data_IF_997774049988
#
_entry.id   IF_997774049988
#
_cell.length_a   1.000
_cell.length_b   1.000
_cell.length_c   1.000
_cell.angle_alpha   90.00
_cell.angle_beta   90.00
_cell.angle_gamma   90.00
#
_symmetry.space_group_name_H-M   'P 1'
#
loop_
_entity.id
_entity.type
_entity.pdbx_description
1 polymer ?
#
# COMPACT_ATOMS: atom_id res chain seq x y z
N UNK A 1 23.65 2.55 -11.17
CA UNK A 1 22.58 2.25 -11.43
C UNK A 1 21.31 3.33 -10.94
N UNK A 2 20.40 3.94 -12.19
CA UNK A 2 19.24 5.07 -10.89
C UNK A 2 17.96 4.13 -11.49
N UNK A 3 17.22 4.38 -10.02
CA UNK A 3 15.90 3.71 -10.08
C UNK A 3 14.64 4.59 -9.73
N UNK A 4 13.58 4.88 -10.16
CA UNK A 4 12.44 5.52 -9.77
C UNK A 4 11.50 4.24 -9.22
N UNK A 5 11.43 4.32 -8.01
CA UNK A 5 10.63 3.53 -6.87
C UNK A 5 9.15 4.30 -6.98
N UNK A 6 8.12 3.30 -6.92
CA UNK A 6 6.66 3.61 -6.43
C UNK A 6 5.93 2.62 -6.44
N UNK A 7 4.66 2.45 -5.40
CA UNK A 7 3.96 1.98 -5.04
C UNK A 7 2.49 2.61 -5.04
N UNK A 8 1.35 1.87 -4.42
CA UNK A 8 0.57 1.58 -4.45
C UNK A 8 -0.22 2.73 -5.06
N UNK A 9 -0.42 2.77 -6.12
CA UNK A 9 -1.48 3.33 -7.29
C UNK A 9 -2.35 3.17 -7.26
N UNK A 10 -3.01 2.18 -6.92
CA UNK A 10 -4.48 1.80 -6.27
C UNK A 10 -5.53 2.54 -8.22
N UNK A 11 -5.54 2.31 -8.73
CA UNK A 11 -5.78 2.67 -10.37
C UNK A 11 -7.25 2.44 -9.98
N UNK A 12 -8.04 3.02 -10.41
CA UNK A 12 -9.82 2.52 -10.40
C UNK A 12 -10.15 2.94 -9.55
N UNK A 13 -9.81 3.56 -7.84
CA UNK A 13 -10.48 4.41 -6.84
C UNK A 13 -11.12 5.17 -6.52
N UNK A 14 -12.28 4.96 -6.09
CA UNK A 14 -13.09 6.13 -5.74
C UNK A 14 -13.06 6.65 -4.85
N UNK A 15 -13.33 7.78 -4.67
CA UNK A 15 -13.18 8.68 -3.36
C UNK A 15 -14.51 8.84 -2.79
N UNK A 16 -14.90 8.82 -1.85
CA UNK A 16 -16.54 8.78 -1.60
C UNK A 16 -17.66 9.37 -2.74
N UNK A 17 -17.45 8.27 -3.45
CA UNK A 17 -18.13 7.87 -4.62
C UNK A 17 -17.64 8.98 -5.84
N UNK A 18 -16.89 10.12 -5.60
CA UNK A 18 -16.05 10.48 -6.74
C UNK A 18 -14.82 9.66 -7.70
N UNK A 19 -15.27 9.13 -8.87
CA UNK A 19 -13.79 9.19 -9.91
C UNK A 19 -12.61 9.90 -9.67
N UNK A 20 -11.93 9.18 -9.70
CA UNK A 20 -10.37 9.50 -9.39
C UNK A 20 -9.27 9.56 -10.82
N UNK A 21 -10.16 8.99 -11.94
CA UNK A 21 -9.65 9.09 -13.21
C UNK A 21 -8.30 9.86 -13.44
N UNK A 22 -9.02 11.09 -13.47
CA UNK A 22 -8.39 12.48 -13.63
C UNK A 22 -7.33 12.61 -12.37
N UNK A 23 -7.13 12.65 -11.40
CA UNK A 23 -5.91 12.36 -10.50
C UNK A 23 -5.30 11.67 -10.29
N UNK A 24 -5.35 9.85 -10.94
CA UNK A 24 -4.39 9.22 -11.69
C UNK A 24 -3.65 10.14 -13.25
N UNK A 25 -4.60 10.17 -13.99
CA UNK A 25 -4.42 10.74 -14.68
C UNK A 25 -2.96 12.06 -14.73
N UNK A 26 -3.42 12.79 -13.85
CA UNK A 26 -2.56 13.83 -13.35
C UNK A 26 -0.91 13.63 -12.82
N UNK A 27 -1.17 12.63 -11.64
CA UNK A 27 -0.18 11.64 -11.20
C UNK A 27 0.65 11.10 -12.45
N UNK A 28 0.20 9.85 -13.43
CA UNK A 28 0.73 9.76 -14.68
C UNK A 28 1.65 10.78 -15.34
N UNK A 29 0.93 11.88 -15.66
CA UNK A 29 1.66 13.64 -16.86
C UNK A 29 3.11 13.44 -15.59
N UNK A 30 3.21 13.74 -14.30
CA UNK A 30 4.09 14.39 -13.35
C UNK A 30 5.16 12.86 -13.47
N UNK A 31 4.82 11.71 -13.61
CA UNK A 31 5.61 10.73 -13.46
C UNK A 31 6.65 10.19 -15.07
N UNK A 32 5.46 10.54 -15.94
CA UNK A 32 6.24 11.03 -17.07
C UNK A 32 7.70 12.22 -17.41
N UNK A 33 7.08 12.78 -17.10
CA UNK A 33 7.54 14.15 -16.43
C UNK A 33 9.01 13.88 -15.51
N UNK A 34 8.98 12.81 -14.82
CA UNK A 34 10.48 12.57 -14.00
C UNK A 34 10.85 12.05 -14.76
N UNK A 35 10.56 10.71 -15.67
CA UNK A 35 11.17 9.59 -15.87
C UNK A 35 11.65 10.99 -16.95
N UNK A 36 11.82 11.64 -17.82
CA UNK A 36 12.52 12.54 -19.00
C UNK A 36 13.52 13.01 -18.60
N UNK A 37 13.24 13.93 -17.01
CA UNK A 37 14.04 14.66 -16.30
C UNK A 37 15.34 13.39 -16.02
N UNK A 38 14.60 12.75 -14.78
CA UNK A 38 15.65 11.79 -14.20
C UNK A 38 16.13 10.75 -15.20
N UNK A 39 15.94 10.06 -15.58
CA UNK A 39 16.17 9.48 -17.26
C UNK A 39 16.64 7.85 -16.34
N UNK A 40 15.72 7.29 -15.39
CA UNK A 40 16.08 6.10 -14.92
C UNK A 40 16.80 5.08 -16.23
N UNK A 41 17.27 4.24 -15.13
CA UNK A 41 17.61 3.05 -15.75
C UNK A 41 16.36 1.68 -15.49
N UNK A 42 15.59 1.84 -14.35
CA UNK A 42 14.37 0.99 -13.77
C UNK A 42 13.41 2.18 -13.20
N UNK A 43 12.18 1.40 -13.38
CA UNK A 43 10.99 2.20 -12.85
C UNK A 43 10.46 0.87 -12.17
N UNK A 44 10.65 0.72 -11.01
CA UNK A 44 10.19 -0.11 -9.70
C UNK A 44 8.92 -0.17 -9.23
N UNK A 45 7.64 -0.68 -9.35
CA UNK A 45 6.38 -0.67 -9.27
C UNK A 45 6.17 -1.63 -7.85
N UNK A 46 6.52 -1.49 -6.48
CA UNK A 46 6.16 -2.33 -5.63
C UNK A 46 4.52 -2.89 -5.25
N UNK A 47 4.20 -2.95 -5.90
CA UNK A 47 2.57 -3.64 -5.96
C UNK A 47 1.61 -2.48 -5.56
N UNK A 48 0.47 -3.04 -5.53
CA UNK A 48 -0.90 -2.32 -5.66
C UNK A 48 -1.14 -1.11 -6.78
N UNK A 49 -0.65 -2.19 -7.95
CA UNK A 49 -1.20 -1.17 -9.27
C UNK A 49 -2.80 -0.94 -9.41
N UNK A 50 -3.17 -1.55 -9.03
CA UNK A 50 -5.39 -1.23 -9.21
C UNK A 50 -5.80 -1.46 -7.35
N UNK A 51 -6.91 -0.67 -7.65
CA UNK A 51 -7.65 -0.66 -6.39
C UNK A 51 -8.53 -2.18 -5.92
N UNK A 52 -8.66 -2.58 -7.26
CA UNK A 52 -9.51 -3.93 -6.83
C UNK A 52 -8.89 -5.03 -7.45
N UNK A 53 -8.96 -6.35 -7.33
CA UNK A 53 -8.85 -7.63 -8.30
C UNK A 53 -9.69 -7.50 -9.69
N UNK A 54 -10.39 -6.73 -9.61
CA UNK A 54 -11.39 -6.67 -10.56
C UNK A 54 -11.57 -5.17 -11.20
N UNK A 55 -10.35 -4.93 -11.98
CA UNK A 55 -10.70 -3.40 -12.41
C UNK A 55 -11.70 -3.03 -13.32
N UNK A 56 -12.32 -1.98 -13.39
CA UNK A 56 -13.13 -1.50 -14.60
C UNK A 56 -12.16 -1.93 -15.63
N UNK A 57 -12.90 -1.54 -16.61
CA UNK A 57 -12.40 -1.37 -18.09
C UNK A 57 -11.60 -0.12 -18.38
N UNK A 58 -12.34 0.95 -17.88
CA UNK A 58 -11.26 2.00 -17.70
C UNK A 58 -10.12 2.03 -16.76
N UNK A 59 -10.41 1.77 -15.40
CA UNK A 59 -9.24 1.76 -15.15
C UNK A 59 -7.33 0.54 -16.21
N UNK A 60 -7.91 -0.34 -16.56
CA UNK A 60 -7.18 -1.17 -17.67
C UNK A 60 -6.61 -0.03 -18.59
N UNK A 61 -7.34 0.53 -19.28
CA UNK A 61 -7.09 1.39 -20.05
C UNK A 61 -6.56 2.39 -19.60
N UNK A 62 -6.66 3.15 -18.56
CA UNK A 62 -5.74 4.10 -18.60
C UNK A 62 -4.08 3.36 -17.59
N UNK A 63 -4.23 2.41 -16.91
CA UNK A 63 -3.24 1.56 -17.07
C UNK A 63 -2.28 1.15 -18.03
N UNK A 64 -2.98 0.81 -19.13
CA UNK A 64 -2.37 0.77 -20.20
C UNK A 64 -1.49 1.73 -21.27
N UNK A 65 -2.16 2.82 -21.38
CA UNK A 65 -1.79 3.95 -21.62
C UNK A 65 -0.80 4.78 -20.92
N UNK A 66 -0.72 4.27 -19.38
CA UNK A 66 0.06 5.47 -18.31
C UNK A 66 1.56 4.33 -18.87
N UNK A 67 1.47 2.91 -18.88
CA UNK A 67 2.84 2.36 -19.27
C UNK A 67 3.54 2.06 -20.12
N UNK A 68 2.46 2.46 -21.44
CA UNK A 68 3.03 2.55 -22.57
C UNK A 68 3.43 4.19 -22.72
N UNK A 69 2.84 5.15 -21.89
CA UNK A 69 3.30 6.60 -21.83
C UNK A 69 4.85 6.42 -21.39
N UNK A 70 5.03 6.27 -20.22
CA UNK A 70 5.79 6.04 -19.48
C UNK A 70 7.53 5.12 -20.55
N UNK A 71 7.01 4.41 -21.17
CA UNK A 71 7.98 3.40 -22.03
C UNK A 71 8.93 4.28 -22.81
N UNK A 72 7.69 4.90 -23.76
CA UNK A 72 7.48 5.90 -24.78
C UNK A 72 8.85 7.01 -24.64
N UNK A 73 8.53 7.28 -23.21
CA UNK A 73 9.34 8.76 -22.76
C UNK A 73 10.80 8.46 -22.38
N UNK A 74 11.03 7.21 -21.92
CA UNK A 74 12.45 6.01 -21.83
C UNK A 74 12.88 6.13 -23.14
N UNK A 75 12.67 5.87 -24.42
CA UNK A 75 12.73 5.76 -25.63
C UNK A 75 14.24 7.05 -26.08
N UNK A 76 13.51 8.09 -25.16
CA UNK A 76 14.91 9.59 -26.02
C UNK A 76 16.06 9.18 -25.43
N UNK A 77 16.31 8.08 -24.03
CA UNK A 77 17.69 7.90 -23.72
C UNK A 77 18.06 6.83 -23.54
N UNK A 78 17.58 5.81 -24.59
CA UNK A 78 17.78 4.41 -24.64
C UNK A 78 17.23 3.13 -23.94
N UNK A 79 16.06 3.65 -23.42
CA UNK A 79 15.23 3.06 -22.51
C UNK A 79 15.44 2.82 -21.07
N UNK A 80 14.37 2.16 -20.37
CA UNK A 80 14.71 2.11 -19.58
C UNK A 80 13.22 0.68 -18.91
N UNK A 81 14.04 -0.02 -18.03
CA UNK A 81 13.58 -1.63 -17.26
C UNK A 81 12.31 -1.12 -16.87
N UNK A 82 11.45 -1.37 -17.04
CA UNK A 82 10.08 -1.77 -15.74
C UNK A 82 9.83 -2.95 -15.55
N UNK A 83 9.44 -2.82 -13.77
CA UNK A 83 9.08 -4.54 -12.94
C UNK A 83 8.17 -3.87 -12.00
N UNK A 84 7.46 -4.32 -12.24
CA UNK A 84 5.98 -4.36 -11.39
C UNK A 84 5.54 -6.07 -10.31
N UNK A 85 5.45 -5.68 -9.19
CA UNK A 85 4.96 -7.03 -8.60
C UNK A 85 3.13 -6.46 -8.42
N UNK A 86 3.14 -7.50 -7.49
CA UNK A 86 1.79 -7.79 -7.39
C UNK A 86 1.63 -7.13 -5.96
N UNK A 87 0.28 -6.82 -5.35
CA UNK A 87 0.55 -6.53 -4.22
C UNK A 87 -0.65 -6.72 -3.39
N UNK A 88 -1.68 -6.68 -2.59
CA UNK A 88 -2.57 -7.28 -2.02
C UNK A 88 -3.95 -7.30 -2.91
N UNK A 89 -4.24 -5.79 -3.23
CA UNK A 89 -5.37 -5.34 -4.32
C UNK A 89 -5.16 -6.01 -5.16
N UNK A 90 -4.41 -6.75 -6.12
CA UNK A 90 -4.23 -6.90 -7.42
C UNK A 90 -4.82 -8.49 -7.76
N UNK A 91 -5.33 -8.67 -8.63
CA UNK A 91 -5.12 -9.84 -9.37
C UNK A 91 -4.01 -10.36 -9.84
N UNK A 92 -3.10 -11.06 -8.72
CA UNK A 92 -1.88 -12.02 -9.13
C UNK A 92 -2.03 -12.33 -10.02
N UNK A 93 -2.69 -13.29 -10.44
CA UNK A 93 -2.84 -14.34 -11.96
C UNK A 93 -3.05 -13.58 -13.03
N UNK A 94 -4.08 -12.42 -13.09
CA UNK A 94 -4.13 -11.75 -13.58
C UNK A 94 -2.75 -10.80 -14.74
N UNK A 95 -2.16 -10.79 -13.62
CA UNK A 95 -1.10 -9.56 -13.92
C UNK A 95 -0.01 -10.28 -14.80
N UNK A 96 0.05 -11.74 -13.88
CA UNK A 96 0.99 -13.04 -14.68
C UNK A 96 1.02 -12.89 -15.92
N UNK A 97 -0.91 -13.03 -16.61
CA UNK A 97 -1.17 -13.28 -18.41
C UNK A 97 -0.45 -11.85 -18.45
N UNK A 98 -1.05 -11.38 -17.95
CA UNK A 98 -1.14 -9.37 -18.82
C UNK A 98 0.65 -9.23 -18.82
N UNK A 99 1.90 -9.67 -17.80
CA UNK A 99 2.91 -10.00 -18.22
C UNK A 99 3.61 -10.59 -19.28
N UNK A 100 3.25 -11.55 -19.93
CA UNK A 100 3.67 -12.28 -21.03
C UNK A 100 3.34 -10.93 -22.45
N UNK A 101 2.37 -10.54 -22.47
CA UNK A 101 3.10 -9.24 -23.30
C UNK A 101 3.74 -7.86 -22.82
N UNK A 102 3.70 -7.76 -21.96
CA UNK A 102 4.66 -7.24 -21.43
C UNK A 102 5.76 -6.48 -21.36
N UNK A 103 6.22 -8.15 -21.30
CA UNK A 103 7.49 -8.12 -21.82
C UNK A 103 8.04 -8.52 -23.48
N UNK A 104 7.63 -7.59 -23.72
CA UNK A 104 8.11 -7.40 -25.09
C UNK A 104 8.37 -5.64 -25.19
N UNK A 105 7.91 -5.01 -24.11
CA UNK A 105 8.18 -3.93 -23.76
C UNK A 105 9.01 -3.63 -22.89
N UNK A 106 10.17 -4.24 -22.55
CA UNK A 106 10.92 -4.30 -21.70
C UNK A 106 10.30 -4.37 -19.85
N UNK A 107 9.57 -5.02 -19.86
CA UNK A 107 8.41 -4.96 -18.74
C UNK A 107 8.82 -6.19 -18.23
N UNK A 108 9.36 -6.37 -16.62
CA UNK A 108 8.46 -7.55 -16.39
C UNK A 108 7.79 -6.97 -14.98
N UNK A 109 6.44 -8.85 -14.90
CA UNK A 109 5.83 -8.42 -14.10
C UNK A 109 5.67 -9.85 -13.51
N UNK A 110 5.46 -9.64 -11.89
CA UNK A 110 5.27 -10.99 -11.04
C UNK A 110 4.03 -10.71 -10.23
N UNK A 111 3.20 -11.66 -10.62
CA UNK A 111 2.10 -11.55 -9.81
C UNK A 111 1.79 -12.73 -8.62
N UNK A 112 2.68 -13.80 -9.22
CA UNK A 112 2.15 -14.91 -8.06
C UNK A 112 3.64 -15.72 -7.93
N UNK A 113 3.90 -16.37 -6.87
CA UNK A 113 5.00 -17.44 -6.57
C UNK A 113 4.85 -18.64 -7.16
N UNK A 114 5.35 -19.46 -7.82
CA UNK A 114 5.20 -20.38 -8.07
C UNK A 114 4.88 -21.71 -7.01
N UNK A 115 4.18 -22.54 -7.46
CA UNK A 115 3.97 -23.85 -6.68
C UNK A 115 4.19 -24.74 -7.35
N UNK A 116 4.51 -26.07 -6.97
CA UNK A 116 4.95 -27.32 -7.31
C UNK A 116 3.94 -28.35 -6.41
N UNK A 117 4.03 -29.59 -7.00
CA UNK A 117 3.71 -30.85 -5.99
C UNK A 117 4.55 -31.03 -5.61
N UNK A 118 6.00 -31.14 -5.86
CA UNK A 118 7.25 -31.47 -5.37
C UNK A 118 8.23 -30.14 -5.57
N UNK A 119 7.92 -29.37 -3.99
CA UNK A 119 9.09 -28.67 -3.73
C UNK A 119 10.30 -28.41 -2.98
N UNK A 120 10.44 -29.68 -3.00
CA UNK A 120 12.12 -29.87 -2.51
C UNK A 120 13.28 -29.34 -3.43
N UNK A 121 14.35 -29.00 -2.97
CA UNK A 121 15.72 -28.72 -3.45
C UNK A 121 16.20 -29.10 -4.85
N UNK A 122 15.79 -31.19 -4.86
CA UNK A 122 15.87 -31.40 -6.24
C UNK A 122 14.93 -31.50 -7.19
N UNK A 123 14.29 -30.79 -6.44
CA UNK A 123 13.49 -30.33 -8.35
C UNK A 123 14.06 -29.36 -8.92
N UNK A 124 15.05 -29.06 -9.83
CA UNK A 124 15.94 -28.56 -9.98
C UNK A 124 14.80 -27.60 -11.56
N UNK A 125 13.91 -28.42 -11.99
CA UNK A 125 13.34 -27.49 -13.20
C UNK A 125 11.99 -26.78 -12.63
N UNK A 126 11.69 -26.99 -11.46
CA UNK A 126 10.81 -25.83 -10.51
C UNK A 126 11.78 -24.51 -10.41
N UNK A 127 12.59 -24.98 -9.26
CA UNK A 127 13.70 -23.69 -9.02
C UNK A 127 14.38 -23.05 -9.84
N UNK A 128 14.34 -23.83 -11.28
CA UNK A 128 14.94 -23.00 -12.45
C UNK A 128 14.02 -21.76 -13.22
N UNK A 129 12.06 -22.12 -12.70
CA UNK A 129 11.62 -21.35 -12.87
C UNK A 129 11.42 -20.55 -11.94
N UNK A 130 11.43 -20.78 -10.87
CA UNK A 130 11.37 -20.00 -10.18
C UNK A 130 12.26 -18.88 -10.12
N UNK A 131 13.17 -18.83 -10.23
CA UNK A 131 15.18 -18.07 -10.53
C UNK A 131 14.11 -17.24 -11.91
N UNK A 132 14.04 -17.74 -12.66
CA UNK A 132 13.54 -16.85 -13.95
C UNK A 132 12.74 -15.73 -13.71
N UNK A 133 12.04 -16.82 -12.89
CA UNK A 133 10.74 -15.93 -12.81
C UNK A 133 11.11 -14.24 -11.56
N UNK A 134 11.46 -15.00 -10.94
CA UNK A 134 12.05 -13.82 -9.32
C UNK A 134 13.63 -12.87 -9.49
N UNK A 135 14.30 -13.46 -10.12
CA UNK A 135 15.32 -12.91 -10.82
C UNK A 135 15.67 -12.23 -12.11
N UNK A 136 15.60 -10.98 -11.69
CA UNK A 136 15.66 -10.03 -13.09
C UNK A 136 16.72 -9.49 -13.40
N UNK A 137 17.45 -9.76 -14.72
CA UNK A 137 18.70 -9.02 -14.64
C UNK A 137 17.83 -7.57 -15.59
N UNK A 138 18.71 -6.50 -14.85
CA UNK A 138 18.14 -5.04 -15.23
C UNK A 138 18.78 -4.90 -16.29
N UNK A 139 18.31 -4.21 -17.44
CA UNK A 139 18.69 -3.79 -18.65
C UNK A 139 18.11 -2.11 -19.34
N UNK A 140 18.80 -1.44 -20.06
CA UNK A 140 18.31 -0.38 -20.78
C UNK A 140 17.14 -0.89 -21.74
N UNK A 141 17.40 -2.13 -22.30
CA UNK A 141 16.85 -2.96 -23.41
C UNK A 141 17.59 -4.21 -23.47
N UNK A 142 17.35 -4.95 -24.34
CA UNK A 142 17.11 -6.39 -24.47
C UNK A 142 19.04 -6.38 -24.65
N UNK A 143 19.52 -5.65 -25.62
CA UNK A 143 21.12 -5.59 -26.46
C UNK A 143 21.83 -4.92 -25.00
N UNK A 144 21.63 -4.45 -24.48
CA UNK A 144 22.27 -3.69 -23.34
C UNK A 144 22.29 -4.45 -22.38
N UNK A 145 24.36 -3.72 -21.26
CA UNK A 145 24.52 -5.08 -20.73
C UNK A 145 23.72 -4.75 -19.48
N UNK A 146 24.03 -5.72 -18.70
CA UNK A 146 22.79 -6.07 -17.05
C UNK A 146 23.96 -4.92 -16.24
N UNK A 147 22.86 -3.89 -15.83
CA UNK A 147 23.04 -2.88 -14.97
C UNK A 147 22.95 -3.32 -13.33
N UNK A 148 22.11 -3.98 -12.82
CA UNK A 148 21.90 -4.55 -11.84
C UNK A 148 20.69 -5.99 -11.61
N UNK A 149 20.44 -6.51 -10.71
CA UNK A 149 19.70 -7.06 -10.13
C UNK A 149 18.04 -6.71 -9.71
N UNK A 150 16.78 -6.87 -10.01
CA UNK A 150 15.53 -7.11 -8.91
C UNK A 150 15.29 -8.48 -8.69
N UNK A 151 15.09 -8.70 -7.27
CA UNK A 151 15.15 -9.50 -6.55
C UNK A 151 13.13 -9.51 -6.54
N UNK A 152 12.62 -9.84 -7.17
CA UNK A 152 10.78 -9.28 -7.10
C UNK A 152 9.56 -10.58 -6.13
N UNK A 153 9.60 -9.91 -4.80
CA UNK A 153 8.27 -10.97 -4.20
C UNK A 153 6.43 -10.29 -4.24
N UNK A 154 6.29 -10.26 -4.69
CA UNK A 154 5.04 -10.16 -4.78
C UNK A 154 4.18 -10.49 -3.52
N UNK A 155 3.06 -9.72 -3.05
CA UNK A 155 2.82 -10.21 -2.32
C UNK A 155 1.84 -11.53 -2.07
N UNK A 156 2.01 -11.96 -1.19
CA UNK A 156 2.14 -13.35 -0.89
C UNK A 156 1.59 -13.71 0.59
N UNK A 157 0.63 -14.51 1.03
CA UNK A 157 0.45 -15.14 2.52
C UNK A 157 1.99 -15.77 2.85
N UNK A 158 2.00 -15.59 4.10
CA UNK A 158 3.37 -17.23 4.49
C UNK A 158 3.42 -18.28 3.83
N UNK A 159 2.28 -18.53 4.24
CA UNK A 159 1.98 -20.42 3.94
C UNK A 159 1.78 -20.55 2.65
N UNK A 160 1.47 -19.18 1.92
CA UNK A 160 1.93 -19.84 0.47
C UNK A 160 2.93 -19.92 -0.39
N UNK A 161 4.05 -19.48 0.67
CA UNK A 161 5.67 -19.77 -0.60
C UNK A 161 5.87 -21.23 -0.23
N UNK A 162 6.74 -21.29 -0.86
CA UNK A 162 6.83 -22.90 -1.15
C UNK A 162 7.37 -23.71 0.30
N UNK A 163 7.01 -25.41 0.26
CA UNK A 163 7.89 -25.41 1.66
C UNK A 163 9.39 -26.04 1.08
N UNK A 164 10.12 -25.05 0.91
CA UNK A 164 11.62 -25.53 0.67
C UNK A 164 11.92 -26.31 1.83
N UNK A 165 11.79 -26.25 2.95
CA UNK A 165 12.00 -27.38 4.22
C UNK A 165 11.40 -27.79 4.97
N UNK A 166 10.55 -28.82 5.00
CA UNK A 166 9.35 -29.15 5.60
C UNK A 166 9.20 -29.30 7.49
N UNK A 167 10.43 -28.66 7.93
CA UNK A 167 10.41 -28.36 9.37
C UNK A 167 10.76 -26.72 9.49
N UNK A 168 10.55 -25.83 8.81
CA UNK A 168 9.97 -24.38 8.86
C UNK A 168 8.56 -24.47 9.22
N UNK A 169 8.83 -23.38 9.91
CA UNK A 169 7.51 -22.84 10.31
C UNK A 169 6.61 -21.78 9.15
N UNK A 170 5.68 -21.84 8.83
CA UNK A 170 4.88 -20.91 7.91
C UNK A 170 5.19 -19.55 7.76
N UNK A 171 5.71 -18.72 9.05
CA UNK A 171 6.35 -17.76 9.04
C UNK A 171 7.90 -17.53 8.57
N UNK A 172 8.63 -18.56 8.74
CA UNK A 172 9.70 -18.99 8.18
C UNK A 172 9.76 -19.08 6.89
N UNK A 173 9.00 -19.89 5.88
CA UNK A 173 8.83 -19.86 4.68
C UNK A 173 9.43 -18.59 3.40
N UNK A 174 9.11 -17.22 4.14
CA UNK A 174 9.29 -16.17 2.99
C UNK A 174 10.91 -15.96 2.97
N UNK A 175 11.39 -16.31 4.93
CA UNK A 175 12.77 -15.93 4.53
C UNK A 175 13.64 -17.14 4.33
N UNK A 176 13.13 -17.83 4.17
CA UNK A 176 13.67 -19.02 3.39
C UNK A 176 13.82 -19.08 2.17
N UNK A 177 12.54 -18.53 1.31
CA UNK A 177 12.74 -17.90 -0.13
C UNK A 177 13.21 -17.26 -1.12
N UNK A 178 13.94 -16.10 -0.13
CA UNK A 178 14.14 -14.99 -0.08
C UNK A 178 16.04 -14.95 -0.09
N UNK A 179 16.05 -16.05 0.96
CA UNK A 179 17.20 -16.41 0.83
C UNK A 179 17.58 -17.16 -0.26
N UNK A 180 17.33 -17.85 -0.31
CA UNK A 180 17.11 -18.86 -1.70
C UNK A 180 17.49 -18.19 -3.08
N UNK A 181 16.76 -16.86 -3.13
CA UNK A 181 16.94 -16.34 -4.21
C UNK A 181 18.02 -15.32 -4.15
N UNK A 182 18.29 -15.12 -2.92
CA UNK A 182 19.08 -14.03 -3.07
C UNK A 182 21.25 -14.55 -3.44
N UNK A 183 21.12 -15.81 -2.68
CA UNK A 183 22.07 -17.35 -2.81
C UNK A 183 22.18 -17.10 -4.30
N UNK A 184 21.13 -17.16 -5.33
CA UNK A 184 21.30 -17.70 -6.62
C UNK A 184 21.52 -16.33 -7.25
N UNK A 185 21.15 -14.91 -6.63
CA UNK A 185 21.77 -14.13 -7.25
C UNK A 185 23.77 -13.40 -7.54
N UNK A 186 23.59 -14.17 -5.82
CA UNK A 186 25.24 -14.15 -5.43
C UNK A 186 26.18 -14.91 -6.45
N UNK A 187 25.23 -16.14 -6.77
CA UNK A 187 26.43 -16.87 -8.14
C UNK A 187 26.27 -16.50 -9.10
N UNK A 188 25.31 -16.13 -9.76
CA UNK A 188 24.99 -15.56 -11.10
C UNK A 188 25.29 -13.96 -11.23
N UNK A 189 25.70 -13.11 -10.40
CA UNK A 189 26.29 -11.99 -10.30
C UNK A 189 27.68 -11.58 -10.26
N UNK A 190 28.79 -12.64 -10.74
CA UNK A 190 29.82 -12.05 -11.01
C UNK A 190 30.67 -11.07 -11.04
N UNK A 191 30.19 -9.73 -12.10
CA UNK A 191 30.67 -8.77 -11.73
C UNK A 191 29.81 -7.63 -10.43
N UNK A 192 29.52 -8.33 -9.82
CA UNK A 192 29.38 -7.38 -8.20
C UNK A 192 28.30 -6.26 -8.42
N UNK A 193 27.52 -6.04 -8.96
CA UNK A 193 26.12 -5.18 -9.87
C UNK A 193 24.97 -5.10 -8.73
N UNK A 194 24.53 -3.79 -8.45
CA UNK A 194 23.65 -3.55 -7.52
C UNK A 194 22.61 -4.81 -7.20
N UNK A 195 22.39 -4.66 -6.34
CA UNK A 195 20.79 -5.76 -6.43
C UNK A 195 20.29 -5.20 -5.26
N UNK A 196 18.68 -5.22 -5.34
CA UNK A 196 17.57 -4.62 -5.28
C UNK A 196 16.48 -5.84 -4.89
N UNK A 197 15.95 -6.05 -3.73
CA UNK A 197 15.09 -6.86 -3.27
C UNK A 197 13.48 -5.67 -3.48
N UNK A 198 12.87 -6.27 -3.90
CA UNK A 198 11.43 -5.48 -3.65
C UNK A 198 10.11 -6.45 -3.31
N UNK A 199 9.64 -5.96 -2.02
CA UNK A 199 8.26 -6.94 -1.70
C UNK A 199 7.19 -5.31 -1.43
N UNK A 200 6.00 -6.51 -1.39
CA UNK A 200 4.69 -5.78 -0.84
C UNK A 200 3.92 -6.30 0.01
N UNK A 201 4.19 -5.43 1.48
CA UNK A 201 4.10 -6.34 2.64
C UNK A 201 4.49 -5.34 4.11
N UNK A 202 3.34 -5.27 5.14
CA UNK A 202 3.98 -4.80 6.28
C UNK A 202 5.05 -5.58 7.08
N UNK A 203 5.67 -4.17 7.40
CA UNK A 203 7.11 -4.32 8.11
C UNK A 203 7.20 -3.78 9.85
N UNK A 204 7.20 -4.71 10.18
CA UNK A 204 6.70 -4.72 12.26
C UNK A 204 7.24 -3.12 12.53
N UNK A 205 6.61 -2.24 12.66
CA UNK A 205 7.37 -1.12 13.64
C UNK A 205 7.25 0.30 12.25
N UNK A 206 6.77 -0.39 11.21
CA UNK A 206 6.09 0.81 10.76
C UNK A 206 4.91 1.66 11.26
N UNK A 207 5.57 3.01 10.28
CA UNK A 207 4.01 4.15 10.82
C UNK A 207 3.24 3.60 9.96
N UNK A 208 2.04 3.30 10.13
CA UNK A 208 0.83 3.23 9.36
C UNK A 208 -0.56 4.22 9.55
N UNK A 209 -0.02 5.65 9.24
CA UNK A 209 -1.10 6.54 9.49
C UNK A 209 -0.95 6.77 7.90
N UNK A 210 -2.73 6.52 8.38
CA UNK A 210 -3.49 7.02 6.63
C UNK A 210 -3.38 5.09 6.00
N UNK A 211 -3.70 4.34 6.86
CA UNK A 211 -3.45 2.92 6.39
C UNK A 211 -4.83 2.35 6.50
N UNK A 212 -5.87 1.83 5.94
CA UNK A 212 -6.99 1.76 6.81
C UNK A 212 -6.91 -0.11 7.25
N UNK A 213 -6.16 -0.71 7.22
CA UNK A 213 -5.96 -1.91 7.32
C UNK A 213 -6.05 -2.11 9.18
N UNK A 214 -6.88 -2.79 8.99
CA UNK A 214 -7.51 -3.52 10.00
C UNK A 214 -6.49 -4.59 10.06
N UNK A 215 -5.45 -4.50 10.70
CA UNK A 215 -4.31 -5.88 10.87
C UNK A 215 -5.14 -6.86 11.47
N UNK A 216 -5.68 -7.52 10.93
CA UNK A 216 -6.95 -8.86 11.49
C UNK A 216 -6.02 -9.98 11.61
N UNK A 217 -4.69 -10.77 13.22
CA UNK A 217 -4.40 -11.15 13.19
C UNK A 217 -3.13 -11.57 13.08
N UNK A 218 -2.65 -10.53 12.57
CA UNK A 218 -0.76 -10.15 12.64
C UNK A 218 0.03 -11.32 11.43
N UNK A 219 -0.67 -11.85 10.99
CA UNK A 219 -0.56 -12.48 9.83
C UNK A 219 0.46 -12.35 8.47
N UNK A 220 0.50 -10.95 8.54
CA UNK A 220 1.08 -9.68 7.22
C UNK A 220 2.12 -9.52 7.96
N UNK A 221 2.56 -9.17 9.28
CA UNK A 221 3.66 -8.53 9.76
C UNK A 221 5.12 -9.24 9.71
N UNK A 222 6.08 -9.23 8.49
CA UNK A 222 7.40 -9.37 8.45
C UNK A 222 8.54 -8.43 9.00
N UNK A 223 9.25 -9.35 9.88
CA UNK A 223 10.62 -8.95 10.40
C UNK A 223 11.29 -8.25 9.10
N UNK A 224 12.36 -7.12 9.26
CA UNK A 224 13.61 -6.71 8.80
C UNK A 224 14.17 -8.10 8.63
N UNK A 225 14.66 -8.98 9.46
CA UNK A 225 15.67 -9.50 9.07
C UNK A 225 14.88 -10.93 8.69
N UNK A 226 13.95 -11.00 8.01
CA UNK A 226 13.36 -11.30 7.24
C UNK A 226 13.69 -11.63 5.81
N UNK A 227 13.88 -10.41 5.09
CA UNK A 227 14.42 -10.19 4.11
C UNK A 227 16.27 -10.70 4.05
N UNK A 228 16.44 -10.69 5.22
CA UNK A 228 18.24 -11.17 5.21
C UNK A 228 18.65 -10.20 4.94
N UNK A 229 19.77 -10.75 4.44
CA UNK A 229 21.39 -9.33 4.02
C UNK A 229 21.72 -10.25 2.41
N UNK A 230 22.28 -9.18 1.66
CA UNK A 230 22.44 -9.85 0.23
C UNK A 230 22.17 -8.46 -0.96
N UNK A 231 21.36 -7.59 -0.55
CA UNK A 231 20.33 -6.43 -1.48
C UNK A 231 21.21 -5.37 -0.80
N UNK A 232 21.01 -4.25 -1.90
CA UNK A 232 21.73 -2.98 -1.76
C UNK A 232 20.37 -1.94 -1.27
N UNK A 233 19.16 -2.26 -1.89
CA UNK A 233 17.91 -1.45 -1.39
C UNK A 233 16.82 -2.20 -1.31
N UNK A 234 15.76 -2.15 -0.58
CA UNK A 234 15.07 -2.91 -0.41
C UNK A 234 13.86 -1.88 -0.75
N UNK A 235 12.90 -2.10 -1.85
CA UNK A 235 11.55 -1.57 -2.38
C UNK A 235 10.49 -1.99 -1.92
N UNK A 236 9.45 -1.51 -0.89
CA UNK A 236 8.21 -1.79 -0.07
C UNK A 236 7.45 -1.13 -0.63
N UNK A 237 6.61 -1.47 -0.66
CA UNK A 237 4.50 -1.01 -1.08
C UNK A 237 3.87 -1.68 -0.04
N UNK A 238 2.79 -1.15 0.45
CA UNK A 238 1.76 -1.43 0.96
C UNK A 238 1.72 -0.42 1.96
N UNK A 239 2.13 0.17 2.40
CA UNK A 239 2.03 1.33 3.63
C UNK A 239 2.24 2.59 3.18
N UNK A 240 1.19 3.33 2.81
CA UNK A 240 1.15 4.63 2.03
C UNK A 240 1.47 6.15 2.81
N UNK A 241 2.18 5.71 4.14
CA UNK A 241 2.69 6.51 4.53
C UNK A 241 4.68 6.46 3.50
N UNK A 242 5.08 7.87 3.40
CA UNK A 242 6.81 7.15 2.81
C UNK A 242 7.45 7.22 3.98
N UNK A 243 8.53 6.04 4.19
CA UNK A 243 9.28 6.28 5.06
C UNK A 243 10.34 5.26 5.08
N UNK A 244 11.76 5.71 5.45
CA UNK A 244 12.25 4.51 6.22
C UNK A 244 12.17 3.22 7.10
N UNK A 245 12.59 2.15 6.89
CA UNK A 245 12.61 1.05 8.09
C UNK A 245 14.15 1.23 9.24
N UNK A 246 13.42 1.40 9.87
CA UNK A 246 14.10 1.92 11.26
C UNK A 246 15.02 0.03 11.20
N UNK A 247 16.30 0.86 11.72
CA UNK A 247 17.74 -0.53 11.70
C UNK A 247 17.72 -0.85 9.95
N UNK A 248 17.57 -0.39 9.21
CA UNK A 248 17.70 -0.92 8.00
C UNK A 248 19.00 0.41 7.18
N UNK A 249 19.42 1.11 7.86
CA UNK A 249 20.24 2.05 7.67
C UNK A 249 20.42 2.98 6.67
N UNK A 250 19.05 3.07 6.17
CA UNK A 250 18.70 4.20 5.03
C UNK A 250 18.38 3.29 3.80
N UNK A 251 18.71 2.13 3.74
CA UNK A 251 18.58 1.05 2.58
C UNK A 251 17.32 0.19 2.34
N UNK A 252 16.35 0.43 3.36
CA UNK A 252 14.81 0.03 2.76
C UNK A 252 13.88 0.88 3.23
N UNK A 253 12.89 1.31 2.52
CA UNK A 253 11.90 2.66 2.26
C UNK A 253 10.73 1.99 1.86
N UNK A 254 9.83 2.25 2.04
CA UNK A 254 8.30 2.29 1.75
C UNK A 254 8.07 3.52 0.82
N UNK A 255 8.06 3.47 -0.60
CA UNK A 255 8.06 5.17 -1.20
C UNK A 255 6.58 5.55 -0.82
N UNK A 256 5.38 4.77 -0.33
CA UNK A 256 4.33 5.52 0.01
C UNK A 256 3.51 5.32 -1.29
N UNK A 257 2.27 6.02 -1.45
CA UNK A 257 0.85 6.39 -2.46
C UNK A 257 1.66 7.46 -3.10
N UNK A 258 1.36 7.72 -4.04
CA UNK A 258 1.36 8.61 -4.83
C UNK A 258 0.36 10.10 -4.96
N UNK A 259 -0.68 9.75 -4.28
CA UNK A 259 -2.03 10.01 -4.13
C UNK A 259 -3.10 9.70 -2.87
N UNK A 260 -3.10 11.28 -1.89
CA UNK A 260 -3.09 10.67 -1.20
C UNK A 260 -5.13 9.51 -0.62
N UNK A 261 -5.04 8.44 -0.14
CA UNK A 261 -6.46 7.19 0.01
C UNK A 261 -7.33 7.86 0.41
N UNK A 262 -6.80 8.65 1.31
CA UNK A 262 -7.85 8.89 3.16
C UNK A 262 -7.05 10.64 3.69
N UNK A 263 -8.05 11.18 4.69
CA UNK A 263 -8.04 12.09 5.03
C UNK A 263 -6.75 12.17 6.05
N UNK A 264 -6.44 11.24 6.73
CA UNK A 264 -5.80 10.99 7.29
C UNK A 264 -4.10 11.22 6.93
N UNK A 265 -4.26 10.80 5.55
CA UNK A 265 -2.49 11.02 4.61
C UNK A 265 -2.92 12.68 4.45
N UNK A 266 -2.35 13.50 6.13
CA UNK A 266 -1.89 14.81 5.76
C UNK A 266 -0.63 15.13 5.79
N UNK A 267 0.13 14.36 4.78
CA UNK A 267 1.51 14.52 4.64
C UNK A 267 1.49 14.61 3.17
N UNK A 268 3.33 14.64 2.58
CA UNK A 268 3.45 14.73 1.31
C UNK A 268 3.92 13.88 0.61
N UNK A 269 3.31 13.54 -0.69
CA UNK A 269 3.16 12.55 -1.42
C UNK A 269 4.48 12.44 -2.14
N UNK A 270 4.98 11.18 -2.76
CA UNK A 270 6.81 10.83 -3.51
C UNK A 270 6.82 10.36 -4.11
N UNK A 271 7.93 10.20 -5.10
CA UNK A 271 8.45 9.11 -5.41
C UNK A 271 9.90 9.21 -5.25
N UNK A 272 10.52 8.08 -5.10
CA UNK A 272 12.00 8.03 -4.93
C UNK A 272 12.85 7.58 -5.91
N UNK A 273 13.44 8.73 -5.90
CA UNK A 273 15.04 8.12 -7.52
C UNK A 273 16.17 7.55 -6.13
N UNK A 274 16.39 6.61 -6.14
CA UNK A 274 17.88 6.14 -5.50
C UNK A 274 18.77 5.82 -6.73
N UNK A 275 20.00 5.96 -6.14
CA UNK A 275 21.23 5.78 -7.03
C UNK A 275 21.82 4.70 -6.80
N UNK A 276 22.54 3.74 -6.83
CA UNK A 276 23.70 3.11 -6.66
C UNK A 276 24.75 2.43 -7.31
N UNK A 277 25.89 3.01 -7.13
CA UNK A 277 26.89 2.78 -8.25
C UNK A 277 27.51 1.12 -8.05
N UNK A 278 27.92 0.98 -7.17
CA UNK A 278 27.99 -0.19 -6.96
C UNK A 278 27.42 -1.60 -6.23
N UNK A 279 27.92 -2.61 -5.89
CA UNK A 279 27.23 -3.08 -4.84
C UNK A 279 27.78 -2.88 -3.55
N UNK A 280 27.01 -3.53 -2.66
CA UNK A 280 27.67 -3.40 -1.07
C UNK A 280 27.33 -1.43 -0.49
N UNK A 281 27.44 -0.61 -1.45
CA UNK A 281 27.66 0.79 -1.43
C UNK A 281 26.05 1.11 -0.48
N UNK A 282 26.24 2.72 -0.40
CA UNK A 282 24.76 3.31 0.46
C UNK A 282 24.64 3.62 -0.59
N UNK A 283 22.83 3.24 -1.02
CA UNK A 283 21.81 3.79 -2.01
C UNK A 283 21.65 5.77 -1.68
N UNK A 284 21.85 6.46 -2.74
CA UNK A 284 21.58 7.56 -2.72
C UNK A 284 20.07 7.69 -2.45
N UNK A 285 19.40 7.93 -2.09
CA UNK A 285 17.70 8.26 -1.78
C UNK A 285 17.08 9.88 -1.98
N UNK A 286 16.52 10.06 -2.99
CA UNK A 286 16.04 11.45 -3.18
C UNK A 286 14.70 11.31 -3.37
N UNK A 287 13.87 12.00 -2.64
CA UNK A 287 12.51 11.93 -2.42
C UNK A 287 11.93 13.26 -4.05
N UNK A 288 10.74 12.79 -4.73
CA UNK A 288 10.18 13.73 -5.59
C UNK A 288 9.33 14.17 -5.24
N UNK A 289 8.21 15.29 -4.94
CA UNK A 289 7.32 15.54 -3.85
C UNK A 289 5.63 15.43 -5.63
N UNK A 290 4.80 14.65 -5.27
CA UNK A 290 3.81 14.32 -6.35
C UNK A 290 2.62 15.34 -5.98
N UNK A 291 2.51 16.42 -6.52
CA UNK A 291 1.30 17.08 -6.53
C UNK A 291 -0.27 16.35 -6.53
N UNK A 292 -0.94 16.53 -5.95
CA UNK A 292 -2.38 16.36 -5.78
C UNK A 292 -3.05 17.45 -6.63
N UNK A 293 -4.05 17.00 -7.61
CA UNK A 293 -5.04 17.06 -8.09
C UNK A 293 -6.00 17.82 -7.19
N UNK A 294 -6.49 17.37 -6.32
CA UNK A 294 -7.76 17.58 -5.50
C UNK A 294 -6.82 17.60 -4.06
N UNK A 295 -6.81 18.32 -2.99
CA UNK A 295 -6.03 18.91 -2.05
C UNK A 295 -7.17 18.24 -0.96
N UNK A 296 -6.32 17.53 0.29
CA UNK A 296 -7.52 17.01 1.19
C UNK A 296 -7.77 18.21 2.19
N UNK A 297 -9.04 18.70 2.55
CA UNK A 297 -9.47 19.66 3.42
C UNK A 297 -10.40 19.55 4.99
N UNK A 298 -9.77 19.74 5.84
CA UNK A 298 -10.37 19.71 7.05
C UNK A 298 -11.01 20.68 7.53
N UNK A 299 -12.56 20.74 7.15
CA UNK A 299 -13.34 22.33 8.25
C UNK A 299 -13.74 21.93 9.22
N UNK A 300 -12.56 22.33 10.33
CA UNK A 300 -13.16 22.10 11.87
C UNK A 300 -14.12 23.17 12.68
N UNK A 301 -15.43 23.03 13.11
CA UNK A 301 -15.93 23.55 14.08
C UNK A 301 -14.95 24.04 15.75
N UNK A 302 -13.73 23.25 15.47
CA UNK A 302 -12.83 23.97 16.93
C UNK A 302 -12.08 24.83 16.38
N UNK A 303 -11.69 25.45 15.35
CA UNK A 303 -10.92 26.34 14.69
C UNK A 303 -11.89 27.41 14.48
N UNK A 304 -13.41 27.50 14.58
CA UNK A 304 -14.07 28.89 14.51
C UNK A 304 -13.52 30.00 15.63
N UNK A 305 -13.77 31.11 15.19
CA UNK A 305 -13.54 32.12 16.09
C UNK A 305 -14.79 32.55 17.29
N UNK A 306 -14.50 33.10 18.20
CA UNK A 306 -15.74 33.53 18.88
C UNK A 306 -16.45 32.24 19.92
N UNK A 307 -15.92 31.24 19.94
CA UNK A 307 -16.58 29.61 20.71
C UNK A 307 -18.02 29.34 19.48
N UNK A 308 -18.11 29.51 18.24
CA UNK A 308 -18.74 29.24 17.42
C UNK A 308 -18.49 27.03 17.63
N UNK A 309 -19.46 26.55 17.41
CA UNK A 309 -19.05 25.31 17.83
C UNK A 309 -19.71 24.33 16.71
N UNK A 310 -21.35 25.06 16.32
CA UNK A 310 -22.75 24.67 15.73
C UNK A 310 -21.90 23.70 14.36
N UNK A 311 -22.54 22.59 13.89
CA UNK A 311 -22.57 22.37 12.03
C UNK A 311 -22.83 23.28 11.41
N UNK A 312 -24.03 24.30 12.10
CA UNK A 312 -24.47 25.58 10.77
C UNK A 312 -22.88 26.56 10.96
N UNK A 313 -22.31 26.54 11.76
CA UNK A 313 -21.32 28.19 11.67
C UNK A 313 -20.27 27.21 10.33
N UNK A 314 -20.23 26.24 9.87
CA UNK A 314 -19.46 25.81 8.98
C UNK A 314 -20.07 26.21 7.81
N UNK A 315 -21.14 26.33 7.21
CA UNK A 315 -21.89 26.43 6.08
C UNK A 315 -21.38 28.20 5.45
N UNK A 316 -21.21 29.11 6.08
CA UNK A 316 -20.83 30.45 5.58
C UNK A 316 -19.14 30.23 4.86
N UNK A 317 -18.38 29.38 5.23
CA UNK A 317 -17.12 29.08 5.18
C UNK A 317 -17.13 28.66 3.90
N UNK A 318 -18.28 27.32 3.83
CA UNK A 318 -18.41 26.49 2.36
C UNK A 318 -19.17 27.52 1.36
N UNK A 319 -19.99 28.63 1.67
CA UNK A 319 -20.75 29.17 0.90
C UNK A 319 -19.37 30.35 0.42
N UNK A 320 -18.57 30.78 1.29
CA UNK A 320 -17.33 31.27 0.89
C UNK A 320 -16.34 30.47 0.03
N UNK A 321 -16.21 29.66 0.14
CA UNK A 321 -15.25 28.62 -0.42
C UNK A 321 -15.00 29.14 -1.83
N UNK A 322 -13.31 28.84 -2.29
CA UNK A 322 -13.18 29.53 -3.49
C UNK A 322 -13.36 28.60 -4.62
N UNK A 323 -14.32 28.92 -6.10
CA UNK A 323 -15.31 28.38 -6.69
C UNK A 323 -14.04 27.14 -7.56
N UNK A 324 -13.07 27.77 -7.75
CA UNK A 324 -11.79 26.92 -8.76
C UNK A 324 -10.89 26.08 -7.75
N UNK A 325 -10.86 26.09 -6.27
CA UNK A 325 -10.26 25.04 -5.82
C UNK A 325 -10.78 24.01 -6.01
N UNK A 326 -10.02 23.21 -6.40
CA UNK A 326 -9.86 21.62 -6.20
C UNK A 326 -9.75 20.80 -4.94
N UNK A 327 -10.73 20.46 -4.17
CA UNK A 327 -10.48 20.08 -2.96
C UNK A 327 -11.50 18.80 -2.94
N UNK A 328 -11.29 17.77 -1.54
CA UNK A 328 -12.03 17.40 -1.02
C UNK A 328 -12.11 17.65 0.50
N UNK A 329 -13.61 17.61 0.74
CA UNK A 329 -13.71 18.47 2.24
C UNK A 329 -14.53 17.55 3.07
N UNK A 330 -13.60 17.48 4.31
CA UNK A 330 -14.39 16.73 5.65
C UNK A 330 -14.71 17.54 6.23
N UNK A 331 -15.46 17.65 7.03
CA UNK A 331 -16.84 18.51 7.89
C UNK A 331 -16.17 18.00 9.30
N UNK A 332 -15.67 18.15 10.19
CA UNK A 332 -15.59 18.06 11.65
C UNK A 332 -16.56 19.13 12.26
N UNK A 333 -17.31 18.42 13.25
CA UNK A 333 -18.54 19.43 14.11
C UNK A 333 -18.56 18.47 15.15
N UNK A 334 -18.56 19.71 16.27
CA UNK A 334 -18.66 19.41 17.88
C UNK A 334 -20.13 19.15 18.11
N UNK A 335 -20.76 18.27 18.13
CA UNK A 335 -22.85 18.25 18.19
C UNK A 335 -22.70 17.24 19.47
N UNK A 336 -23.22 16.94 20.03
CA UNK A 336 -23.94 16.47 21.44
C UNK A 336 -25.35 16.08 20.91
N UNK A 337 -25.81 16.42 20.23
CA UNK A 337 -27.25 15.71 20.11
C UNK A 337 -26.92 15.05 18.27
N UNK A 338 -27.90 14.68 17.09
CA UNK A 338 -28.17 14.35 15.51
C UNK A 338 -28.11 15.49 15.24
N UNK A 339 -27.43 15.49 14.02
CA UNK A 339 -27.03 16.96 12.86
C UNK A 339 -28.95 16.95 12.62
N UNK A 340 -28.75 18.32 12.03
CA UNK A 340 -30.36 18.56 11.45
C UNK A 340 -30.63 17.88 10.25
N UNK A 341 -31.88 17.31 9.79
CA UNK A 341 -31.85 16.50 8.96
C UNK A 341 -31.62 16.70 7.48
N UNK A 342 -31.66 18.76 7.34
CA UNK A 342 -31.20 18.91 6.55
C UNK A 342 -29.85 19.18 5.87
N UNK A 343 -28.88 19.54 7.08
CA UNK A 343 -27.68 19.51 6.92
C UNK A 343 -26.46 19.21 6.11
N UNK A 344 -26.72 17.91 5.90
CA UNK A 344 -26.11 17.08 4.36
C UNK A 344 -26.35 18.38 2.67
N UNK A 345 -27.97 18.11 2.88
CA UNK A 345 -28.24 19.02 1.78
C UNK A 345 -27.88 20.59 1.31
N UNK A 346 -28.28 20.97 2.88
CA UNK A 346 -27.25 22.64 2.99
C UNK A 346 -26.26 22.89 2.46
N UNK A 347 -25.05 21.35 3.11
CA UNK A 347 -23.54 21.24 2.81
C UNK A 347 -23.88 21.39 1.35
N UNK A 348 -23.75 20.46 0.56
CA UNK A 348 -24.05 20.39 -0.98
C UNK A 348 -24.51 21.75 -1.75
N UNK A 349 -25.41 22.33 -1.36
CA UNK A 349 -26.26 23.36 -1.87
C UNK A 349 -25.28 24.56 -1.81
N UNK A 350 -24.36 24.61 -0.56
CA UNK A 350 -23.27 25.70 -0.26
C UNK A 350 -22.18 25.22 -1.68
N UNK A 351 -21.50 24.25 -2.00
CA UNK A 351 -20.93 23.75 -2.86
C UNK A 351 -21.24 23.85 -3.90
N UNK A 352 -22.90 23.96 -4.27
CA UNK A 352 -23.14 23.58 -5.77
C UNK A 352 -22.36 24.88 -6.75
N UNK A 353 -22.10 24.36 -8.18
CA UNK A 353 -21.18 25.18 -9.15
C UNK A 353 -19.76 25.62 -8.20
N UNK A 354 -19.32 24.76 -7.49
CA UNK A 354 -17.66 25.04 -6.90
C UNK A 354 -17.19 23.12 -7.62
N UNK A 355 -15.35 23.46 -7.42
CA UNK A 355 -14.87 22.20 -7.83
C UNK A 355 -14.90 21.86 -6.62
N UNK A 356 -14.89 22.12 -5.76
CA UNK A 356 -14.55 21.13 -3.90
C UNK A 356 -16.02 19.97 -3.78
N UNK A 357 -15.64 19.25 -3.72
CA UNK A 357 -16.06 18.46 -3.31
C UNK A 357 -16.38 17.47 -2.13
N UNK A 358 -18.00 17.57 -1.47
CA UNK A 358 -17.95 17.08 0.11
C UNK A 358 -17.97 16.04 0.07
N UNK A 359 -17.00 15.41 0.55
CA UNK A 359 -16.66 13.88 1.12
C UNK A 359 -17.20 13.40 2.68
N UNK A 360 -17.32 13.60 4.04
CA UNK A 360 -18.05 13.35 5.00
C UNK A 360 -17.97 14.40 6.01
N UNK A 361 -19.01 14.19 7.34
CA UNK A 361 -19.10 14.91 8.38
C UNK A 361 -18.46 13.99 9.48
N UNK A 362 -17.38 14.16 9.94
CA UNK A 362 -17.13 13.63 11.13
C UNK A 362 -17.86 14.37 12.28
N UNK A 363 -18.61 13.98 12.89
CA UNK A 363 -19.10 14.21 14.82
C UNK A 363 -18.16 14.00 15.70
N UNK A 364 -17.68 14.91 16.24
CA UNK A 364 -17.09 14.70 17.89
C UNK A 364 -17.91 14.91 19.05
N UNK A 365 -17.92 14.17 19.89
CA UNK A 365 -19.23 14.60 21.09
C UNK A 365 -18.11 15.08 22.27
N UNK A 366 -18.77 16.54 22.67
CA UNK A 366 -17.21 17.27 23.22
C UNK A 366 -17.07 17.15 24.92
N UNK A 367 -18.05 15.90 25.63
CA UNK A 367 -18.00 15.38 26.22
C UNK A 367 -18.20 13.80 26.80
N UNK A 368 -17.66 13.19 25.96
CA UNK A 368 -16.96 12.04 26.86
C UNK A 368 -15.86 11.86 27.22
N UNK A 369 -15.77 11.85 28.40
CA UNK A 369 -14.27 11.82 28.77
C UNK A 369 -13.94 10.79 28.22
N UNK A 370 -12.43 11.17 27.85
CA UNK A 370 -11.11 10.15 27.30
C UNK A 370 -11.46 8.94 28.10
N UNK A 371 -12.23 8.04 27.21
CA UNK A 371 -12.18 6.37 27.57
C UNK A 371 -11.47 6.03 28.08
N UNK A 372 -11.47 5.45 29.93
CA UNK A 372 -10.69 5.37 30.01
C UNK A 372 -9.50 4.61 29.60
N UNK A 373 -7.78 5.11 30.04
CA UNK A 373 -6.83 4.44 29.84
C UNK A 373 -7.24 2.52 29.10
N UNK A 374 -7.64 2.81 27.85
CA UNK A 374 -7.82 1.50 26.91
C UNK A 374 -6.79 0.65 27.38
N UNK A 375 -7.03 -0.30 28.04
CA UNK A 375 -6.05 -1.30 28.72
C UNK A 375 -5.70 -1.85 27.03
N UNK A 376 -4.31 -1.46 27.06
CA UNK A 376 -3.03 -1.39 25.87
C UNK A 376 -2.87 -3.45 26.61
N UNK A 377 -3.87 -3.97 25.64
CA UNK A 377 -3.40 -5.43 25.77
C UNK A 377 -1.99 -5.04 24.75
N UNK A 378 -1.23 -6.14 25.04
CA UNK A 378 -0.44 -6.91 23.85
C UNK A 378 -0.87 -7.59 22.96
N UNK A 379 -0.22 -7.85 21.88
CA UNK A 379 -0.19 -8.99 21.35
C UNK A 379 -0.57 -10.28 21.57
N UNK A 380 0.26 -10.71 22.66
CA UNK A 380 0.60 -11.85 23.27
C UNK A 380 -0.96 -11.61 24.31
N UNK A 381 -1.30 -11.07 24.89
CA UNK A 381 -2.51 -10.71 25.74
C UNK A 381 -3.84 -11.15 24.84
N UNK A 382 -4.02 -10.23 23.93
CA UNK A 382 -4.90 -10.60 22.88
C UNK A 382 -4.97 -11.53 22.69
N UNK A 383 -4.18 -12.57 21.78
CA UNK A 383 -4.46 -14.07 21.35
C UNK A 383 -4.30 -14.92 22.71
N UNK A 384 -4.43 -14.05 23.98
CA UNK A 384 -4.61 -15.66 25.16
C UNK A 384 -6.24 -15.36 25.47
N UNK A 385 -6.83 -14.48 25.26
CA UNK A 385 -8.22 -14.10 25.62
C UNK A 385 -9.40 -14.91 24.77
N UNK A 386 -10.12 -15.52 25.39
CA UNK A 386 -11.22 -15.97 24.99
C UNK A 386 -12.08 -15.04 23.90
N UNK A 387 -12.70 -15.08 22.91
CA UNK A 387 -14.11 -14.32 22.48
C UNK A 387 -14.95 -13.75 23.46
N UNK A 388 -15.19 -14.51 24.12
CA UNK A 388 -16.24 -13.60 25.06
C UNK A 388 -15.30 -12.50 26.21
N UNK A 389 -14.30 -12.84 26.63
CA UNK A 389 -13.46 -11.94 27.39
C UNK A 389 -12.88 -10.55 26.24
N UNK A 390 -12.58 -10.94 25.00
CA UNK A 390 -12.55 -9.83 24.30
C UNK A 390 -13.87 -8.73 23.95
N UNK A 391 -15.13 -9.88 24.26
CA UNK A 391 -16.31 -8.57 23.81
C UNK A 391 -16.50 -8.08 25.09
N UNK A 392 -16.26 -8.80 26.14
CA UNK A 392 -16.40 -8.01 27.37
C UNK A 392 -15.48 -6.88 27.67
N UNK A 393 -14.21 -6.91 27.25
CA UNK A 393 -13.32 -5.50 27.04
C UNK A 393 -14.09 -4.78 26.12
N UNK A 394 -14.63 -4.85 24.81
CA UNK A 394 -14.61 -4.03 24.19
C UNK A 394 -16.12 -3.33 23.63
N UNK A 395 -17.09 -4.01 24.37
CA UNK A 395 -18.84 -3.63 24.99
C UNK A 395 -18.52 -3.94 26.65
N UNK A 396 -18.35 -3.29 27.40
CA UNK A 396 -18.84 -3.97 29.18
C UNK A 396 -20.09 -3.41 29.07
N UNK A 397 -20.75 -2.47 28.50
CA UNK A 397 -21.94 -2.38 28.48
C UNK A 397 -23.16 -3.35 28.56
N UNK A 398 -22.66 -3.86 27.18
CA UNK A 398 -23.96 -5.18 26.20
C UNK A 398 -24.09 -6.71 27.27
N UNK A 399 -22.53 -6.42 28.00
CA UNK A 399 -22.65 -7.55 29.25
C UNK A 399 -23.11 -6.80 30.74
N UNK A 400 -23.30 -5.77 31.06
CA UNK A 400 -23.24 -5.28 32.48
C UNK A 400 -24.79 -4.84 32.45
N UNK A 401 -25.31 -4.45 31.38
CA UNK A 401 -26.90 -4.52 31.47
C UNK A 401 -27.73 -5.05 30.58
N UNK A 402 -27.35 -6.42 30.00
CA UNK A 402 -28.09 -7.20 29.39
C UNK A 402 -28.59 -7.44 30.24
N UNK A 403 -30.17 -8.20 29.63
CA UNK A 403 -31.47 -9.10 29.98
C UNK A 403 -30.68 -10.56 30.35
N UNK A 404 -30.89 -11.56 31.36
CA UNK A 404 -30.61 -12.65 31.59
C UNK A 404 -30.91 -13.96 30.52
N UNK A 405 -29.54 -14.39 30.18
CA UNK A 405 -29.54 -14.85 29.30
C UNK A 405 -28.42 -14.40 27.51
N UNK A 406 -28.06 -13.06 27.47
CA UNK A 406 -27.37 -12.70 26.48
C UNK A 406 -25.94 -13.47 26.49
N UNK A 407 -25.41 -13.48 27.74
CA UNK A 407 -24.07 -14.30 27.30
C UNK A 407 -23.79 -15.26 27.05
N UNK A 408 -25.02 -16.25 27.34
CA UNK A 408 -25.20 -17.83 27.13
C UNK A 408 -25.67 -17.72 25.34
N UNK A 409 -26.57 -17.25 25.19
CA UNK A 409 -26.30 -16.86 23.54
C UNK A 409 -25.09 -15.97 22.89
N UNK A 410 -24.68 -15.47 23.74
CA UNK A 410 -22.93 -15.35 23.04
C UNK A 410 -22.45 -16.74 23.08
N UNK A 411 -22.13 -17.16 23.73
CA UNK A 411 -21.28 -18.13 23.41
C UNK A 411 -21.73 -19.23 22.92
N UNK A 412 -23.25 -19.49 23.10
CA UNK A 412 -23.74 -20.82 22.07
C UNK A 412 -23.18 -20.32 20.41
N UNK A 413 -23.55 -18.63 20.24
CA UNK A 413 -23.17 -18.37 19.00
C UNK A 413 -21.40 -18.43 18.89
N UNK A 414 -20.67 -18.11 19.54
CA UNK A 414 -18.86 -18.33 19.34
C UNK A 414 -18.94 -19.90 19.48
N UNK A 415 -19.61 -20.93 20.09
CA UNK A 415 -19.57 -22.23 20.20
C UNK A 415 -19.82 -23.03 18.77
N UNK A 416 -20.99 -22.52 18.27
CA UNK A 416 -21.47 -22.69 16.70
C UNK A 416 -20.63 -22.27 15.30
N UNK A 417 -20.00 -21.27 15.42
CA UNK A 417 -19.29 -20.85 14.87
C UNK A 417 -18.03 -21.44 14.71
N UNK A 418 -17.61 -22.03 15.83
CA UNK A 418 -16.30 -22.89 15.95
C UNK A 418 -16.28 -23.98 15.28
N UNK A 419 -17.68 -25.05 15.39
CA UNK A 419 -18.12 -25.81 14.90
C UNK A 419 -18.13 -25.81 13.27
N UNK A 420 -18.55 -24.65 12.41
CA UNK A 420 -18.82 -24.60 11.19
C UNK A 420 -17.60 -24.28 10.47
N UNK A 421 -16.11 -23.91 11.30
CA UNK A 421 -14.62 -23.53 10.95
C UNK A 421 -13.84 -25.00 10.87
N UNK A 422 -14.62 -26.09 11.46
CA UNK A 422 -13.71 -27.32 11.83
C UNK A 422 -14.16 -28.35 10.51
#
# INVERSE_FOLDING_TARGET
MKILHTSDWHIGQTFYDYDRTEEHKHFFEQLKKIVREEKPDLLLVSGDLYHTSAPSIAAQELYNESMLGLRDESLAFGGMHIVLIAGNHDSSSKLDVDGLLWKYFNTNVVGTIPRDNDESLENRAFYDSVFAKHIIPVRKNRESEILGYVVAIPHCYPQNFPNINPKDGKQDRMKRFIALLLDKVAEVNTDGLPVILTAHTLVTGSNIKGHDAIIVGGLDNSDIGTFGSGWDYLALGHIHFPQEIKGSNGRARYSGSPIPMNFEEDYDHFVNIVEIEKRGEMPQVRQIPIKSLYEMVTLSAKELPDGKRSCMDLLPLLHNFPPHKKVYIRLEVLETGELPPDYIQRVKTALTGKEARYCLVKQEIPDKPAEGEGLSLTAAQVGALSPREMAEIIAPDLFEEAEEGYAELFDQAVTNVGKQLR
#
